data_IF_955911755598
#
_entry.id   IF_955911755598
#
_cell.length_a   1.000
_cell.length_b   1.000
_cell.length_c   1.000
_cell.angle_alpha   90.00
_cell.angle_beta   90.00
_cell.angle_gamma   90.00
#
_symmetry.space_group_name_H-M   'P 1'
#
loop_
_entity.id
_entity.type
_entity.pdbx_description
1 polymer ?
#
# COMPACT_ATOMS: atom_id res chain seq x y z
N UNK A 1 51.44 6.25 -47.12
CA UNK A 1 51.12 5.81 -45.98
C UNK A 1 49.94 6.74 -45.51
N UNK A 2 48.55 6.53 -46.17
CA UNK A 2 47.66 7.53 -45.90
C UNK A 2 46.58 6.84 -44.54
N UNK A 3 46.83 7.48 -42.90
CA UNK A 3 45.87 6.75 -42.06
C UNK A 3 44.67 8.39 -41.97
N UNK A 4 43.68 7.66 -42.80
CA UNK A 4 42.37 8.62 -43.05
C UNK A 4 41.94 8.47 -41.22
N UNK A 5 42.25 9.48 -40.29
CA UNK A 5 41.51 9.54 -39.24
C UNK A 5 39.87 10.06 -39.60
N UNK A 6 39.25 9.48 -40.04
CA UNK A 6 37.38 9.90 -40.19
C UNK A 6 36.99 9.94 -38.81
N UNK A 7 36.07 11.20 -39.34
CA UNK A 7 35.55 11.85 -37.53
C UNK A 7 34.17 10.93 -37.53
N UNK A 8 34.45 10.45 -36.65
CA UNK A 8 32.88 9.75 -35.82
C UNK A 8 32.28 10.63 -36.10
N UNK A 9 31.11 10.17 -37.14
CA UNK A 9 29.94 10.92 -36.88
C UNK A 9 28.59 10.49 -36.09
N UNK A 10 27.32 11.14 -35.86
CA UNK A 10 27.20 11.50 -34.91
C UNK A 10 25.67 10.29 -35.06
N UNK A 11 25.91 9.16 -35.75
CA UNK A 11 25.42 8.33 -36.07
C UNK A 11 25.87 6.60 -35.54
N UNK A 12 27.10 6.91 -35.07
CA UNK A 12 27.97 5.95 -34.34
C UNK A 12 27.80 6.12 -33.16
N UNK A 13 26.69 6.69 -32.37
CA UNK A 13 26.30 6.77 -31.46
C UNK A 13 24.94 5.97 -30.84
N UNK A 14 23.80 5.46 -31.89
CA UNK A 14 22.91 4.77 -31.41
C UNK A 14 23.04 3.24 -31.29
N UNK A 15 24.42 2.41 -31.64
CA UNK A 15 24.11 1.40 -31.89
C UNK A 15 25.14 0.24 -30.55
N UNK A 16 24.80 1.39 -29.22
CA UNK A 16 24.95 0.19 -27.99
C UNK A 16 23.97 -0.37 -27.38
N UNK A 17 23.64 -1.73 -27.95
CA UNK A 17 22.29 -2.01 -27.51
C UNK A 17 22.76 -2.74 -26.62
N UNK A 18 22.25 -1.74 -25.57
CA UNK A 18 21.69 -1.94 -23.66
C UNK A 18 21.56 -3.43 -23.90
N UNK A 19 22.89 -3.85 -23.36
CA UNK A 19 22.98 -5.58 -22.74
C UNK A 19 21.57 -5.53 -21.76
N UNK A 20 20.33 -6.01 -22.21
CA UNK A 20 19.17 -6.77 -21.56
C UNK A 20 19.83 -7.98 -20.76
N UNK A 21 20.70 -7.52 -19.38
CA UNK A 21 20.68 -8.89 -18.58
C UNK A 21 19.53 -9.27 -18.27
N UNK A 22 19.26 -10.60 -18.12
CA UNK A 22 18.28 -11.50 -18.03
C UNK A 22 17.71 -11.42 -16.59
N UNK A 23 16.58 -10.99 -16.41
CA UNK A 23 16.26 -10.90 -15.29
C UNK A 23 16.24 -12.25 -14.81
N UNK A 24 17.09 -12.50 -13.60
CA UNK A 24 16.88 -13.50 -13.08
C UNK A 24 15.75 -13.40 -11.69
N UNK A 25 14.71 -14.90 -11.67
CA UNK A 25 13.66 -13.89 -11.31
C UNK A 25 13.80 -13.85 -9.20
N UNK A 26 14.76 -14.60 -8.86
CA UNK A 26 15.68 -14.36 -7.44
C UNK A 26 16.60 -12.89 -7.20
N UNK A 27 16.58 -12.54 -8.45
CA UNK A 27 17.23 -11.07 -8.27
C UNK A 27 16.33 -9.99 -7.88
N UNK A 28 14.70 -9.95 -8.42
CA UNK A 28 13.71 -9.30 -8.58
C UNK A 28 13.29 -9.30 -7.78
N UNK A 29 13.00 -10.36 -7.03
CA UNK A 29 12.28 -10.46 -5.18
C UNK A 29 12.99 -9.85 -4.38
N UNK A 30 14.81 -9.52 -4.59
CA UNK A 30 15.46 -9.51 -3.46
C UNK A 30 15.57 -7.45 -3.85
N UNK A 31 15.32 -7.54 -5.17
CA UNK A 31 15.39 -5.82 -5.39
C UNK A 31 14.22 -5.28 -4.85
N UNK A 32 13.09 -5.84 -4.73
CA UNK A 32 11.66 -5.12 -4.50
C UNK A 32 11.69 -5.44 -3.08
N UNK A 33 12.27 -5.98 -2.45
CA UNK A 33 12.07 -6.61 -1.06
C UNK A 33 13.38 -4.93 -0.27
N UNK A 34 14.00 -4.97 -0.81
CA UNK A 34 15.39 -4.20 -0.25
C UNK A 34 15.32 -2.86 -1.13
N UNK A 35 14.37 -2.15 -2.02
CA UNK A 35 14.36 -1.35 -2.94
C UNK A 35 13.83 0.16 -2.00
N UNK A 36 14.98 1.33 -2.10
CA UNK A 36 14.83 2.66 -1.88
C UNK A 36 14.16 3.74 -2.79
N UNK A 37 14.21 3.15 -3.93
CA UNK A 37 13.84 4.24 -5.09
C UNK A 37 11.94 4.07 -4.61
N UNK A 38 11.61 5.45 -4.36
CA UNK A 38 9.91 6.16 -4.29
C UNK A 38 9.45 5.66 -5.73
N UNK A 39 9.81 5.46 -6.53
CA UNK A 39 9.01 4.71 -7.78
C UNK A 39 8.84 3.53 -7.88
N UNK A 40 9.45 2.89 -7.49
CA UNK A 40 9.48 1.12 -6.80
C UNK A 40 8.54 1.12 -6.16
N UNK A 41 8.68 1.36 -4.55
CA UNK A 41 7.39 1.44 -3.55
C UNK A 41 6.88 2.60 -3.69
N UNK A 42 6.26 3.43 -4.33
CA UNK A 42 5.02 4.18 -5.30
C UNK A 42 4.28 2.81 -6.18
N UNK A 43 4.97 1.87 -6.77
CA UNK A 43 4.18 1.33 -7.38
C UNK A 43 3.44 0.01 -6.72
N UNK A 44 4.45 -0.45 -5.69
CA UNK A 44 4.17 -1.41 -4.42
C UNK A 44 2.85 -1.01 -3.85
N UNK A 45 2.55 0.18 -3.48
CA UNK A 45 1.73 0.60 -2.47
C UNK A 45 0.13 0.82 -3.62
N UNK A 46 0.61 1.92 -4.79
CA UNK A 46 -0.31 1.16 -5.96
C UNK A 46 -1.09 -0.32 -6.29
N UNK A 47 -0.31 -1.06 -6.42
CA UNK A 47 -0.43 -2.71 -6.57
C UNK A 47 -0.93 -3.05 -5.40
N UNK A 48 -0.80 -2.81 -4.32
CA UNK A 48 -1.47 -3.45 -2.73
C UNK A 48 -2.49 -2.97 -2.29
N UNK A 49 -2.65 -1.83 -2.27
CA UNK A 49 -3.70 -0.72 -2.38
C UNK A 49 -5.28 -1.19 -3.34
N UNK A 50 -4.66 -1.67 -4.97
CA UNK A 50 -5.89 -2.01 -5.72
C UNK A 50 -5.78 -3.44 -5.33
N UNK A 51 -5.08 -4.56 -4.74
CA UNK A 51 -5.40 -5.28 -4.18
C UNK A 51 -6.31 -5.83 -3.22
N UNK A 52 -5.97 -4.75 -2.65
CA UNK A 52 -7.12 -4.41 -1.06
C UNK A 52 -8.55 -4.37 -1.27
N UNK A 53 -8.45 -2.88 -2.87
CA UNK A 53 -9.74 -2.45 -3.42
C UNK A 53 -10.74 -3.36 -3.56
N UNK A 54 -10.32 -4.77 -4.68
CA UNK A 54 -10.88 -5.98 -5.09
C UNK A 54 -11.64 -6.62 -3.86
N UNK A 55 -10.82 -6.67 -2.57
CA UNK A 55 -11.03 -7.73 -1.56
C UNK A 55 -12.12 -7.11 -0.72
N UNK A 56 -12.21 -5.68 -0.65
CA UNK A 56 -13.10 -4.79 -0.16
C UNK A 56 -14.47 -4.79 -1.14
N UNK A 57 -14.58 -4.32 -2.36
CA UNK A 57 -15.47 -4.54 -3.45
C UNK A 57 -16.05 -6.43 -3.12
N UNK A 58 -15.82 -7.15 -3.22
CA UNK A 58 -15.89 -8.30 -2.60
C UNK A 58 -16.88 -8.46 -1.85
N UNK A 59 -16.29 -8.31 -0.65
CA UNK A 59 -17.11 -7.76 0.06
C UNK A 59 -18.07 -7.27 0.18
N UNK A 60 -18.35 -6.05 -0.45
CA UNK A 60 -19.03 -5.42 -0.47
C UNK A 60 -20.35 -5.78 -1.47
N UNK A 61 -20.27 -6.63 -2.45
CA UNK A 61 -20.74 -7.31 -3.41
C UNK A 61 -21.63 -8.27 -2.72
N UNK A 62 -21.28 -9.02 -2.13
CA UNK A 62 -21.84 -9.79 -0.85
C UNK A 62 -22.71 -8.94 0.43
N UNK A 63 -22.12 -7.43 1.26
CA UNK A 63 -23.30 -7.32 1.73
C UNK A 63 -24.16 -7.07 0.71
N UNK A 64 -24.58 -6.49 -0.61
CA UNK A 64 -25.15 -5.95 -1.64
C UNK A 64 -26.25 -7.23 -1.93
N UNK A 65 -25.69 -8.25 -1.95
CA UNK A 65 -26.48 -9.51 -2.22
C UNK A 65 -26.84 -9.69 -1.13
N UNK A 66 -26.75 -9.91 0.12
CA UNK A 66 -27.42 -10.28 1.10
C UNK A 66 -28.92 -9.54 1.53
N UNK A 67 -28.44 -8.03 1.20
CA UNK A 67 -29.37 -6.99 1.49
C UNK A 67 -30.84 -6.45 -0.03
N UNK A 68 -30.45 -7.99 -0.82
CA UNK A 68 -31.28 -7.51 -2.23
C UNK A 68 -32.82 -7.76 -1.90
N UNK A 69 -32.91 -8.84 -1.08
CA UNK A 69 -34.28 -9.09 -0.42
C UNK A 69 -34.22 -9.46 1.13
N UNK A 70 -35.76 -8.97 1.67
CA UNK A 70 -35.56 -9.01 3.41
C UNK A 70 -35.57 -10.44 3.77
N UNK A 71 -34.63 -10.37 4.68
CA UNK A 71 -34.55 -11.66 5.70
C UNK A 71 -32.86 -12.02 5.31
N UNK A 72 -32.64 -13.07 5.37
CA UNK A 72 -31.24 -13.63 5.85
C UNK A 72 -31.54 -14.69 4.66
N UNK A 73 -30.39 -14.34 4.00
CA UNK A 73 -30.19 -15.76 2.67
C UNK A 73 -28.80 -16.25 1.95
N UNK A 74 -27.74 -15.44 2.74
CA UNK A 74 -26.08 -15.53 2.01
C UNK A 74 -25.48 -16.09 3.55
N UNK A 75 -25.44 -14.93 4.68
CA UNK A 75 -25.01 -14.98 5.59
C UNK A 75 -25.53 -14.62 6.97
N UNK A 76 -24.63 -15.39 7.85
CA UNK A 76 -25.40 -14.64 9.33
C UNK A 76 -25.33 -13.51 9.45
N UNK A 77 -26.02 -13.52 10.84
CA UNK A 77 -25.54 -11.96 10.85
C UNK A 77 -24.40 -11.65 11.66
N UNK A 78 -23.82 -12.62 12.22
CA UNK A 78 -22.08 -12.12 12.77
C UNK A 78 -21.49 -11.71 11.45
N UNK A 79 -21.11 -12.97 10.50
CA UNK A 79 -20.87 -12.78 9.05
C UNK A 79 -20.75 -11.84 8.33
N UNK A 80 -22.51 -10.96 8.34
CA UNK A 80 -22.32 -9.79 7.77
C UNK A 80 -21.93 -8.59 8.34
N UNK A 81 -21.71 -8.17 10.15
CA UNK A 81 -20.73 -7.26 10.88
C UNK A 81 -19.80 -7.66 10.62
N UNK A 82 -19.24 -8.43 10.53
CA UNK A 82 -17.82 -8.61 10.31
C UNK A 82 -17.33 -8.22 8.63
N UNK A 83 -18.02 -8.48 7.42
CA UNK A 83 -17.90 -7.77 6.15
C UNK A 83 -18.08 -6.42 6.25
N UNK A 84 -19.04 -6.13 7.07
CA UNK A 84 -19.35 -4.34 6.61
C UNK A 84 -17.71 -4.07 7.23
N UNK A 85 -17.74 -4.29 8.66
CA UNK A 85 -16.68 -3.69 9.41
C UNK A 85 -15.09 -3.52 8.79
N UNK A 86 -14.77 -5.21 8.03
CA UNK A 86 -14.15 -4.67 7.57
C UNK A 86 -13.63 -4.67 5.71
N UNK A 87 -14.85 -4.66 5.39
CA UNK A 87 -14.94 -3.62 4.17
C UNK A 87 -14.78 -1.94 4.40
N UNK A 88 -15.47 -1.70 5.34
CA UNK A 88 -14.90 0.13 5.99
C UNK A 88 -13.09 -0.24 6.32
N UNK A 89 -13.09 -0.70 7.05
CA UNK A 89 -11.39 -0.59 6.97
C UNK A 89 -10.52 -0.96 5.99
N UNK A 90 -10.91 -1.63 5.30
CA UNK A 90 -10.21 -1.95 4.06
C UNK A 90 -10.43 -1.00 3.32
N UNK A 91 -11.44 -0.48 2.57
CA UNK A 91 -11.52 0.61 1.83
C UNK A 91 -11.23 1.73 2.64
N UNK A 92 -11.13 2.75 3.48
CA UNK A 92 -10.35 3.46 4.12
C UNK A 92 -8.67 3.97 4.48
N UNK A 93 -8.30 2.66 5.04
CA UNK A 93 -7.65 2.65 5.79
C UNK A 93 -6.19 1.60 5.10
N UNK A 94 -7.01 0.45 4.20
CA UNK A 94 -6.26 0.11 3.48
C UNK A 94 -5.99 -0.08 1.72
N UNK A 95 -6.94 0.94 1.36
CA UNK A 95 -7.31 1.30 0.15
C UNK A 95 -7.28 3.07 0.04
N UNK A 96 -7.75 3.47 0.26
CA UNK A 96 -7.80 4.80 -0.07
C UNK A 96 -6.66 5.82 0.85
N UNK A 97 -6.23 5.65 1.91
CA UNK A 97 -5.02 6.17 2.45
C UNK A 97 -3.84 5.70 1.62
N UNK A 98 -3.69 4.43 1.63
CA UNK A 98 -2.33 3.87 1.20
C UNK A 98 -2.06 3.99 -0.17
N UNK A 99 -3.41 4.40 -1.39
CA UNK A 99 -3.45 4.70 -3.06
C UNK A 99 -2.88 5.90 -3.21
N UNK A 100 -3.23 7.14 -1.89
CA UNK A 100 -2.30 8.54 -2.04
C UNK A 100 -1.24 8.53 -1.41
N UNK A 101 -0.73 7.56 -0.64
CA UNK A 101 0.69 7.63 -0.45
C UNK A 101 1.38 6.61 -1.94
N UNK A 102 0.89 5.77 -2.58
CA UNK A 102 1.07 5.43 -3.62
C UNK A 102 1.53 6.38 -4.70
N UNK A 103 0.81 7.45 -4.90
CA UNK A 103 0.62 8.67 -6.43
C UNK A 103 1.79 9.43 -5.39
N UNK A 104 1.90 9.50 -4.21
CA UNK A 104 2.68 11.08 -3.41
C UNK A 104 3.85 10.42 -4.04
N UNK A 105 3.97 9.28 -3.67
CA UNK A 105 5.36 8.26 -3.94
C UNK A 105 6.01 8.84 -5.64
N UNK A 106 5.07 8.30 -6.39
CA UNK A 106 5.48 7.85 -7.89
C UNK A 106 5.37 9.88 -8.32
N UNK A 107 4.68 10.74 -7.85
CA UNK A 107 4.77 11.81 -8.68
C UNK A 107 5.18 12.96 -7.93
N UNK A 108 4.83 13.08 -6.22
CA UNK A 108 5.79 14.37 -6.11
C UNK A 108 6.72 14.55 -6.03
N UNK A 109 7.96 13.30 -5.87
CA UNK A 109 9.24 13.99 -5.90
C UNK A 109 9.50 14.74 -7.72
N UNK A 110 8.89 13.69 -8.37
CA UNK A 110 8.97 14.45 -9.51
C UNK A 110 8.56 15.91 -9.79
N UNK A 111 7.41 16.23 -9.58
CA UNK A 111 6.41 17.58 -9.36
C UNK A 111 7.87 19.10 -8.92
N UNK A 112 8.08 18.42 -7.94
CA UNK A 112 8.80 19.50 -7.40
C UNK A 112 10.16 19.54 -7.69
N UNK A 113 11.18 18.34 -8.79
CA UNK A 113 12.17 18.06 -9.28
C UNK A 113 12.91 17.92 -7.80
N UNK A 114 12.48 17.23 -7.06
CA UNK A 114 13.78 15.98 -6.10
C UNK A 114 14.01 14.84 -6.89
N UNK A 115 15.42 14.08 -6.57
CA UNK A 115 15.84 13.41 -7.37
C UNK A 115 15.74 11.87 -6.23
N UNK A 116 15.17 12.11 -5.20
CA UNK A 116 14.12 11.14 -4.46
C UNK A 116 13.60 11.62 -3.21
N UNK A 117 12.81 10.97 -2.49
CA UNK A 117 12.32 11.28 -1.11
C UNK A 117 13.31 11.47 0.47
N UNK A 118 13.18 12.80 1.02
CA UNK A 118 13.84 12.51 1.98
C UNK A 118 15.05 11.56 2.96
N UNK A 119 13.84 10.64 3.16
CA UNK A 119 14.86 9.52 3.96
C UNK A 119 13.89 8.07 3.51
N UNK A 120 14.77 7.63 1.86
CA UNK A 120 14.77 6.62 1.62
C UNK A 120 13.97 5.08 1.78
N UNK A 121 14.66 4.78 3.57
CA UNK A 121 15.10 3.56 4.06
C UNK A 121 13.85 3.63 4.57
N UNK A 122 13.30 5.10 5.44
CA UNK A 122 12.41 5.09 6.03
C UNK A 122 10.93 5.00 5.44
N UNK A 123 10.66 5.65 4.25
CA UNK A 123 9.64 5.13 2.99
C UNK A 123 10.02 3.64 2.78
N UNK A 124 10.43 2.74 2.81
CA UNK A 124 10.53 1.80 2.25
C UNK A 124 9.42 0.65 3.42
N UNK A 125 10.10 1.39 4.89
CA UNK A 125 10.40 0.75 6.50
C UNK A 125 8.02 0.91 6.61
N UNK A 126 8.19 2.30 6.09
CA UNK A 126 6.46 3.04 5.68
C UNK A 126 5.42 1.63 5.45
N UNK A 127 6.39 1.35 4.03
CA UNK A 127 5.36 0.84 3.06
C UNK A 127 5.03 -0.75 4.13
N UNK A 128 6.32 -1.18 4.68
CA UNK A 128 6.61 -2.62 4.93
C UNK A 128 5.22 -2.87 5.97
N UNK A 129 5.43 -2.14 7.21
CA UNK A 129 4.52 -1.54 8.00
C UNK A 129 2.91 -1.67 7.71
N UNK A 130 2.69 -0.59 6.92
CA UNK A 130 1.47 -0.78 6.16
C UNK A 130 0.95 -1.73 5.76
N UNK A 131 1.77 -2.94 4.90
CA UNK A 131 1.10 -4.15 4.09
C UNK A 131 1.33 -5.34 5.25
N UNK A 132 2.38 -5.03 6.58
CA UNK A 132 1.95 -6.08 7.56
C UNK A 132 1.00 -6.12 8.35
N UNK A 133 1.05 -4.77 8.73
CA UNK A 133 -0.84 -3.91 9.57
C UNK A 133 -1.50 -4.59 8.75
N UNK A 134 -1.65 -4.33 7.44
CA UNK A 134 -2.80 -4.68 6.55
C UNK A 134 -3.09 -6.37 6.87
N UNK A 135 -2.24 -6.99 6.50
CA UNK A 135 -2.60 -8.64 6.37
C UNK A 135 -2.35 -9.11 7.80
N UNK A 136 -2.10 -8.51 8.84
CA UNK A 136 -2.32 -8.82 10.55
C UNK A 136 -3.97 -8.66 10.72
N UNK A 137 -4.66 -7.56 10.29
CA UNK A 137 -5.65 -7.44 10.63
C UNK A 137 -6.96 -7.73 9.52
N UNK A 138 -6.54 -8.45 8.02
CA UNK A 138 -7.04 -9.13 7.19
C UNK A 138 -6.99 -10.87 7.87
N UNK A 139 -6.07 -11.31 8.49
CA UNK A 139 -5.74 -12.27 9.11
C UNK A 139 -6.95 -12.54 9.84
N UNK A 140 -7.73 -11.61 10.41
CA UNK A 140 -8.55 -11.95 11.31
C UNK A 140 -9.84 -12.77 11.12
N UNK A 141 -9.98 -13.07 9.50
CA UNK A 141 -10.70 -13.95 8.98
C UNK A 141 -10.14 -15.47 8.98
N UNK A 142 -8.84 -15.79 9.61
CA UNK A 142 -8.40 -16.67 9.78
C UNK A 142 -8.65 -17.72 10.80
N UNK A 143 -8.88 -16.36 11.93
CA UNK A 143 -9.54 -17.36 12.85
C UNK A 143 -10.65 -17.97 13.59
N UNK A 144 -11.07 -18.87 14.09
CA UNK A 144 -12.06 -19.77 14.27
C UNK A 144 -13.61 -18.70 14.33
N UNK A 145 -12.99 -17.90 15.24
CA UNK A 145 -14.72 -16.96 15.69
C UNK A 145 -14.40 -15.43 14.08
N UNK A 146 -13.42 -15.51 13.51
CA UNK A 146 -13.69 -14.57 12.41
C UNK A 146 -13.02 -13.19 12.56
N UNK A 147 -13.40 -11.94 11.97
CA UNK A 147 -12.67 -11.06 11.55
C UNK A 147 -13.81 -9.71 12.92
N UNK A 148 -13.02 -8.77 12.91
CA UNK A 148 -14.02 -7.72 14.01
C UNK A 148 -15.06 -7.96 13.42
N UNK A 149 -16.27 -7.31 14.27
CA UNK A 149 -17.30 -7.16 13.62
C UNK A 149 -18.22 -6.18 14.23
N UNK A 150 -17.78 -5.32 14.76
CA UNK A 150 -17.85 -4.03 15.97
C UNK A 150 -18.37 -2.80 15.14
N UNK A 151 -17.91 -2.86 13.61
CA UNK A 151 -17.97 -1.32 12.80
C UNK A 151 -16.73 -0.99 12.60
N UNK A 152 -16.53 -0.53 11.44
CA UNK A 152 -14.90 0.37 11.23
C UNK A 152 -14.94 1.83 12.11
N UNK A 153 -15.56 1.71 12.97
CA UNK A 153 -15.82 3.29 13.77
C UNK A 153 -15.42 2.80 15.70
N UNK A 154 -15.49 1.39 15.46
CA UNK A 154 -15.22 0.67 16.97
C UNK A 154 -15.37 1.66 17.82
N UNK A 155 -16.68 1.66 18.11
CA UNK A 155 -16.99 2.51 19.23
C UNK A 155 -17.06 1.79 20.87
N UNK A 156 -16.75 2.23 21.78
CA UNK A 156 -16.04 1.72 23.30
C UNK A 156 -16.49 0.89 23.85
N UNK A 157 -18.27 0.66 23.76
CA UNK A 157 -19.08 0.36 24.54
C UNK A 157 -18.94 -1.47 24.12
N UNK A 158 -18.74 -1.44 22.17
CA UNK A 158 -18.85 -2.60 21.69
C UNK A 158 -17.41 -3.76 21.61
N UNK A 159 -16.46 -2.68 21.60
CA UNK A 159 -14.97 -3.38 21.25
C UNK A 159 -14.49 -3.58 22.63
N UNK A 160 -15.09 -4.71 23.61
CA UNK A 160 -14.34 -4.82 24.87
C UNK A 160 -14.50 -6.42 24.92
N UNK A 161 -13.64 -6.57 26.05
CA UNK A 161 -13.90 -8.12 25.83
C UNK A 161 -15.07 -8.83 26.69
N UNK A 162 -16.07 -8.15 26.85
CA UNK A 162 -17.41 -8.57 27.27
C UNK A 162 -18.83 -8.89 25.41
N UNK A 163 -18.52 -7.98 24.92
CA UNK A 163 -19.04 -7.66 23.84
C UNK A 163 -18.47 -8.38 22.61
N UNK A 164 -17.27 -8.23 22.26
CA UNK A 164 -15.83 -8.57 21.20
C UNK A 164 -15.12 -9.15 21.82
N UNK A 165 -14.86 -10.22 22.54
CA UNK A 165 -13.84 -11.20 23.00
C UNK A 165 -12.73 -11.69 22.32
N UNK A 166 -13.32 -11.72 20.88
CA UNK A 166 -12.80 -12.62 19.77
C UNK A 166 -11.26 -12.42 19.25
N UNK A 167 -10.31 -13.18 18.60
CA UNK A 167 -8.85 -12.49 18.20
C UNK A 167 -9.09 -11.85 17.07
N UNK A 168 -9.78 -12.12 16.60
CA UNK A 168 -10.27 -10.90 15.48
C UNK A 168 -10.03 -9.57 15.54
N UNK A 169 -10.35 -8.89 16.75
CA UNK A 169 -10.86 -7.82 17.35
C UNK A 169 -9.60 -7.34 17.87
N UNK A 170 -8.43 -7.83 18.34
CA UNK A 170 -7.36 -7.74 18.56
C UNK A 170 -5.90 -7.54 17.25
N UNK A 171 -6.51 -8.46 16.13
CA UNK A 171 -5.74 -8.77 15.07
C UNK A 171 -6.26 -7.20 14.52
N UNK A 172 -7.76 -6.65 14.45
CA UNK A 172 -7.76 -5.50 13.79
C UNK A 172 -7.34 -4.23 14.62
N UNK A 173 -7.24 -4.47 16.06
CA UNK A 173 -6.75 -3.48 16.65
C UNK A 173 -5.34 -3.02 16.64
N UNK A 174 -4.13 -4.38 16.61
CA UNK A 174 -3.11 -4.05 15.97
C UNK A 174 -2.71 -3.89 14.99
N UNK A 175 -3.43 -5.00 13.70
CA UNK A 175 -2.74 -4.10 12.41
C UNK A 175 -3.10 -2.58 12.11
N UNK A 176 -3.65 -2.46 12.26
CA UNK A 176 -3.95 -0.72 12.15
C UNK A 176 -2.98 -0.20 13.05
N UNK A 177 -2.54 0.17 14.08
CA UNK A 177 -1.93 0.68 14.60
C UNK A 177 -0.21 0.36 13.80
N UNK A 178 0.06 -1.09 13.22
CA UNK A 178 1.16 -1.22 12.86
C UNK A 178 1.34 -0.36 11.32
N UNK A 179 -0.11 -0.74 10.77
CA UNK A 179 -0.29 -0.04 9.59
C UNK A 179 -0.37 1.76 10.07
N UNK A 180 -0.31 2.15 11.32
CA UNK A 180 -0.90 3.52 11.09
C UNK A 180 0.37 4.33 11.54
N UNK A 181 1.42 3.81 11.91
CA UNK A 181 2.84 4.23 12.02
C UNK A 181 3.32 4.04 10.59
N UNK A 182 3.30 3.14 9.98
CA UNK A 182 3.27 3.74 8.33
C UNK A 182 2.88 4.77 7.82
N UNK A 183 1.85 5.28 8.24
CA UNK A 183 1.32 6.08 7.26
C UNK A 183 1.94 7.39 7.95
N UNK A 184 2.28 7.79 9.58
CA UNK A 184 2.83 8.63 10.03
C UNK A 184 4.86 8.91 9.47
N UNK A 185 4.65 7.99 9.78
CA UNK A 185 7.05 7.88 9.13
C UNK A 185 6.23 8.28 7.84
N UNK A 186 5.55 8.22 6.76
CA UNK A 186 5.56 8.38 5.37
C UNK A 186 4.85 9.45 5.07
N UNK A 187 4.08 10.41 5.84
CA UNK A 187 3.68 11.41 6.23
C UNK A 187 4.90 12.69 6.29
N UNK A 188 5.02 12.37 7.41
CA UNK A 188 6.71 12.89 8.04
C UNK A 188 7.93 12.83 6.68
N UNK A 189 8.45 12.21 5.94
CA UNK A 189 8.86 11.79 5.07
C UNK A 189 8.50 12.91 3.87
N UNK A 190 7.23 12.85 3.37
CA UNK A 190 6.54 13.62 2.59
C UNK A 190 6.90 14.87 2.54
N UNK A 191 6.20 15.29 4.01
CA UNK A 191 6.93 16.81 4.34
C UNK A 191 8.08 17.30 4.28
N UNK A 192 8.83 16.72 4.81
CA UNK A 192 10.56 17.12 5.01
C UNK A 192 10.84 17.08 3.15
N UNK A 193 10.50 16.41 2.59
CA UNK A 193 10.74 16.17 1.04
C UNK A 193 10.37 17.40 0.58
N UNK A 194 9.07 17.81 0.43
CA UNK A 194 8.48 18.93 0.24
C UNK A 194 9.09 20.37 0.35
N UNK A 195 9.50 20.49 1.43
CA UNK A 195 10.02 21.45 2.47
C UNK A 195 11.43 21.74 2.29
N UNK A 196 12.12 20.90 1.81
CA UNK A 196 13.60 20.76 2.10
C UNK A 196 14.14 20.26 0.46
N UNK A 197 13.91 19.88 -0.45
CA UNK A 197 14.42 19.18 -1.74
C UNK A 197 13.97 19.59 -2.68
N UNK A 198 12.77 20.52 -2.68
CA UNK A 198 12.59 21.34 -4.26
C UNK A 198 13.51 21.74 -5.41
N UNK A 199 13.53 22.10 -6.15
CA UNK A 199 14.11 22.33 -7.24
C UNK A 199 14.59 23.89 -7.19
N UNK A 200 15.90 24.12 -6.97
CA UNK A 200 16.21 25.92 -6.91
C UNK A 200 15.38 27.14 -7.91
N UNK A 201 14.92 27.93 -7.67
CA UNK A 201 13.89 28.40 -7.95
C UNK A 201 12.33 28.29 -8.17
N UNK A 202 12.07 26.93 -7.30
CA UNK A 202 10.68 27.01 -6.90
C UNK A 202 10.31 27.51 -5.57
N UNK A 203 9.54 28.34 -5.41
CA UNK A 203 8.75 29.11 -4.47
C UNK A 203 7.13 28.63 -3.85
#
# INVERSE_FOLDING_TARGET
MSILNEPKGPADAYDTEVAVRRKQPGNVVVKWLTTTDHKTIGTLYLATSFAFFLIGGVMALIIRAELARPGLQIVSKEQYNQLFTMHGTVMLLMFATPLFAGFTNWIMPLQIGAPDVAFPRLNMLAYWLYLFGSLIAVGGFLTPEGAADFGWFAYAPLHNEVFSPYVGSDLWIMGLAFSGFGTILGSVNFIATIICMRAPGMT
#
